data_IF_346383010574
#
_entry.id   IF_346383010574
#
_cell.length_a   1.000
_cell.length_b   1.000
_cell.length_c   1.000
_cell.angle_alpha   90.00
_cell.angle_beta   90.00
_cell.angle_gamma   90.00
#
_symmetry.space_group_name_H-M   'P 1'
#
loop_
_entity.id
_entity.type
_entity.pdbx_description
1 polymer ?
#
# COMPACT_ATOMS: atom_id res chain seq x y z
N UNK A 1 16.30 -24.48 -17.06
CA UNK A 1 15.38 -23.83 -18.63
C UNK A 1 16.19 -22.49 -18.99
N UNK A 2 16.93 -22.07 -20.27
CA UNK A 2 17.32 -20.82 -20.35
C UNK A 2 16.12 -19.97 -20.22
N UNK A 3 17.13 -18.85 -20.21
CA UNK A 3 15.81 -17.40 -20.78
C UNK A 3 15.14 -17.03 -22.36
N UNK A 4 15.69 -17.63 -23.38
CA UNK A 4 15.15 -17.94 -24.41
C UNK A 4 13.82 -19.10 -24.61
N UNK A 5 14.17 -19.99 -23.70
CA UNK A 5 12.74 -21.00 -23.89
C UNK A 5 11.59 -20.52 -23.60
N UNK A 6 11.67 -19.53 -22.56
CA UNK A 6 10.28 -18.68 -21.78
C UNK A 6 9.76 -17.54 -22.91
N UNK A 7 10.54 -17.52 -24.21
CA UNK A 7 9.47 -15.87 -24.67
C UNK A 7 8.78 -15.74 -25.37
N UNK A 8 8.98 -17.56 -25.59
CA UNK A 8 7.48 -17.26 -27.10
C UNK A 8 6.32 -17.50 -26.02
N UNK A 9 6.25 -18.31 -25.04
CA UNK A 9 4.88 -18.53 -23.87
C UNK A 9 5.06 -17.24 -23.39
N UNK A 10 5.88 -16.50 -22.77
CA UNK A 10 5.26 -15.04 -22.57
C UNK A 10 4.88 -14.01 -23.40
N UNK A 11 4.98 -13.96 -24.68
CA UNK A 11 4.61 -13.17 -25.77
C UNK A 11 2.96 -13.92 -25.94
N UNK A 12 2.96 -15.23 -25.77
CA UNK A 12 1.64 -15.60 -26.07
C UNK A 12 0.54 -15.42 -25.09
N UNK A 13 1.13 -15.63 -24.00
CA UNK A 13 0.05 -15.23 -22.60
C UNK A 13 -0.14 -13.54 -22.50
N UNK A 14 1.12 -12.74 -22.84
CA UNK A 14 0.53 -11.58 -22.47
C UNK A 14 -0.28 -10.84 -24.04
N UNK A 15 -0.07 -11.24 -25.75
CA UNK A 15 -0.96 -10.95 -26.33
C UNK A 15 -2.36 -11.81 -25.92
N UNK A 16 -2.71 -12.90 -25.19
CA UNK A 16 -3.95 -13.50 -24.51
C UNK A 16 -4.77 -12.29 -23.91
N UNK A 17 -4.03 -11.70 -22.88
CA UNK A 17 -4.39 -10.47 -22.04
C UNK A 17 -4.96 -9.31 -22.87
N UNK A 18 -3.79 -8.93 -23.96
CA UNK A 18 -3.63 -8.10 -24.27
C UNK A 18 -5.23 -7.97 -25.70
N UNK A 19 -5.55 -9.46 -26.04
CA UNK A 19 -6.48 -9.30 -27.12
C UNK A 19 -7.88 -9.16 -26.16
N UNK A 20 -8.17 -9.14 -24.60
CA UNK A 20 -9.49 -8.84 -24.16
C UNK A 20 -9.26 -7.20 -23.99
N UNK A 21 -8.04 -6.51 -23.67
CA UNK A 21 -7.73 -5.50 -23.48
C UNK A 21 -8.65 -4.77 -25.36
N UNK A 22 -8.15 -5.34 -26.20
CA UNK A 22 -8.10 -4.56 -27.26
C UNK A 22 -9.94 -4.51 -27.84
N UNK A 23 -10.46 -5.46 -27.33
CA UNK A 23 -12.29 -4.87 -27.49
C UNK A 23 -12.88 -3.99 -27.28
N UNK A 24 -12.19 -3.09 -25.80
CA UNK A 24 -12.40 -1.80 -25.68
C UNK A 24 -12.79 -0.75 -26.77
N UNK A 25 -11.96 -0.97 -28.13
CA UNK A 25 -12.61 -0.54 -29.01
C UNK A 25 -13.97 -0.50 -29.86
N UNK A 26 -14.16 -1.37 -29.35
CA UNK A 26 -16.09 -1.98 -29.91
C UNK A 26 -17.05 -0.90 -28.96
N UNK A 27 -16.60 -0.39 -28.19
CA UNK A 27 -17.28 0.50 -26.94
C UNK A 27 -17.16 2.05 -27.38
N UNK A 28 -18.80 2.55 -27.82
CA UNK A 28 -18.72 4.06 -28.08
C UNK A 28 -18.90 5.11 -26.63
N UNK A 29 -18.15 6.12 -26.30
CA UNK A 29 -18.12 6.92 -25.67
C UNK A 29 -19.19 7.66 -25.34
N UNK A 30 -20.29 7.78 -26.79
CA UNK A 30 -21.09 8.43 -26.70
C UNK A 30 -22.40 7.90 -25.38
N UNK A 31 -22.34 6.98 -25.22
CA UNK A 31 -23.32 6.21 -25.02
C UNK A 31 -23.23 5.37 -23.29
N UNK A 32 -21.79 5.64 -23.15
CA UNK A 32 -21.32 5.16 -21.56
C UNK A 32 -21.56 3.66 -21.81
N UNK A 33 -22.23 2.48 -22.75
CA UNK A 33 -22.81 1.28 -22.66
C UNK A 33 -22.19 0.43 -23.94
N UNK A 34 -22.03 -0.35 -23.93
CA UNK A 34 -21.77 -1.72 -24.75
C UNK A 34 -23.74 -2.04 -25.16
N UNK A 35 -23.46 -2.06 -26.09
CA UNK A 35 -25.15 -2.67 -26.96
C UNK A 35 -24.99 -3.77 -26.53
N UNK A 36 -24.92 -4.11 -25.25
CA UNK A 36 -25.05 -5.96 -24.78
C UNK A 36 -25.94 -5.26 -23.47
N UNK A 37 -27.03 -6.20 -23.37
CA UNK A 37 -28.32 -5.91 -22.02
C UNK A 37 -27.75 -6.13 -20.95
N UNK A 38 -26.75 -5.74 -20.55
CA UNK A 38 -26.58 -6.00 -18.81
C UNK A 38 -26.56 -4.87 -17.98
N UNK A 39 -27.43 -4.62 -16.97
CA UNK A 39 -27.07 -3.74 -16.35
C UNK A 39 -26.14 -3.77 -15.09
N UNK A 40 -25.44 -3.21 -15.23
CA UNK A 40 -23.91 -3.15 -14.55
C UNK A 40 -23.73 -1.80 -14.31
N UNK A 41 -23.65 -1.62 -13.15
CA UNK A 41 -22.74 -0.06 -12.86
C UNK A 41 -21.08 0.04 -13.15
N UNK A 42 -20.91 1.34 -13.95
CA UNK A 42 -19.61 1.65 -14.10
C UNK A 42 -18.66 1.37 -13.12
N UNK A 43 -18.25 0.71 -11.87
CA UNK A 43 -17.46 0.26 -11.34
C UNK A 43 -17.03 -0.80 -11.97
N UNK A 44 -18.44 -2.00 -12.02
CA UNK A 44 -18.04 -3.70 -11.90
C UNK A 44 -17.80 -3.56 -13.30
N UNK A 45 -17.59 -3.05 -14.35
CA UNK A 45 -16.81 -3.55 -16.00
C UNK A 45 -15.48 -3.36 -15.98
N UNK A 46 -14.45 -2.32 -14.91
CA UNK A 46 -13.59 -2.17 -15.02
C UNK A 46 -13.22 -3.73 -14.52
N UNK A 47 -13.25 -3.80 -13.47
CA UNK A 47 -12.95 -5.14 -12.42
C UNK A 47 -13.13 -6.23 -13.83
N UNK A 48 -14.06 -6.69 -14.74
CA UNK A 48 -14.22 -7.78 -15.86
C UNK A 48 -13.55 -7.67 -16.48
N UNK A 49 -12.50 -6.22 -16.96
CA UNK A 49 -11.69 -6.50 -18.00
C UNK A 49 -10.39 -6.96 -17.39
N UNK A 50 -9.98 -6.48 -16.44
CA UNK A 50 -8.99 -6.81 -15.77
C UNK A 50 -8.76 -8.30 -15.43
N UNK A 51 -10.00 -8.88 -14.98
CA UNK A 51 -10.10 -9.98 -14.81
C UNK A 51 -10.12 -11.04 -16.00
N UNK A 52 -10.99 -10.50 -16.71
CA UNK A 52 -11.15 -11.63 -17.79
C UNK A 52 -9.56 -11.87 -18.49
N UNK A 53 -8.51 -10.46 -18.59
CA UNK A 53 -7.39 -10.01 -19.11
C UNK A 53 -6.44 -11.61 -18.33
N UNK A 54 -6.22 -11.32 -17.28
CA UNK A 54 -5.95 -11.75 -16.03
C UNK A 54 -5.84 -13.40 -16.08
N UNK A 55 -6.82 -13.73 -16.15
CA UNK A 55 -7.70 -15.39 -16.55
C UNK A 55 -7.27 -15.89 -18.22
N UNK A 56 -7.36 -14.71 -19.43
CA UNK A 56 -6.67 -15.34 -20.51
C UNK A 56 -5.23 -15.56 -20.37
N UNK A 57 -4.31 -14.52 -19.82
CA UNK A 57 -2.87 -15.14 -19.52
C UNK A 57 -2.76 -16.24 -18.66
N UNK A 58 -3.35 -16.62 -17.83
CA UNK A 58 -3.53 -17.83 -16.39
C UNK A 58 -3.94 -18.80 -17.17
N UNK A 59 -4.57 -19.00 -18.26
CA UNK A 59 -5.06 -20.10 -18.99
C UNK A 59 -3.83 -20.87 -20.04
N UNK A 60 -3.05 -19.53 -20.50
CA UNK A 60 -1.97 -20.07 -21.49
C UNK A 60 -0.97 -20.66 -20.65
N UNK A 61 -0.87 -20.26 -19.83
CA UNK A 61 0.61 -20.23 -18.62
C UNK A 61 0.12 -21.40 -18.26
N UNK A 62 -0.50 -21.96 -17.66
CA UNK A 62 -1.15 -23.15 -16.53
C UNK A 62 -1.71 -24.25 -17.92
N UNK A 63 -1.87 -24.10 -18.86
CA UNK A 63 -1.71 -25.00 -19.76
C UNK A 63 -0.60 -25.62 -20.55
N UNK A 64 0.76 -24.78 -20.51
CA UNK A 64 1.91 -24.80 -21.22
C UNK A 64 3.01 -25.25 -19.80
N UNK A 65 2.77 -25.23 -18.50
CA UNK A 65 3.21 -24.76 -17.27
C UNK A 65 2.51 -25.20 -16.12
N UNK A 66 1.38 -26.03 -16.12
CA UNK A 66 0.66 -26.34 -14.99
C UNK A 66 1.74 -26.35 -13.24
N UNK A 67 2.98 -26.32 -13.46
CA UNK A 67 3.41 -26.62 -12.01
C UNK A 67 4.43 -25.38 -11.95
N UNK A 68 4.30 -24.32 -12.51
CA UNK A 68 4.92 -23.25 -12.38
C UNK A 68 3.94 -22.28 -11.20
N UNK A 69 4.67 -21.37 -10.13
CA UNK A 69 3.77 -20.22 -9.71
C UNK A 69 3.04 -19.11 -11.00
N UNK A 70 2.25 -18.52 -10.50
CA UNK A 70 1.33 -17.56 -10.55
C UNK A 70 0.58 -16.60 -9.87
N UNK A 71 1.67 -15.63 -10.12
CA UNK A 71 0.93 -14.21 -9.06
C UNK A 71 0.52 -12.89 -10.28
N UNK A 72 -0.68 -12.70 -9.99
CA UNK A 72 -1.44 -10.85 -10.36
C UNK A 72 -1.68 -10.50 -9.69
N UNK A 73 -2.44 -9.14 -10.42
CA UNK A 73 -3.11 -8.25 -9.67
C UNK A 73 -4.12 -8.53 -9.13
N UNK A 74 -5.04 -9.24 -9.76
CA UNK A 74 -6.80 -9.46 -9.78
C UNK A 74 -6.93 -10.81 -8.97
N UNK A 75 -6.16 -12.01 -9.22
CA UNK A 75 -6.58 -13.35 -8.36
C UNK A 75 -5.17 -13.34 -7.49
N UNK A 76 -6.08 -14.72 -6.13
CA UNK A 76 -4.77 -14.94 -5.39
C UNK A 76 -3.54 -15.90 -6.24
N UNK A 77 -2.69 -15.95 -5.39
CA UNK A 77 -1.41 -16.37 -6.12
C UNK A 77 -1.96 -17.83 -6.21
N UNK A 78 -1.15 -18.45 -7.32
CA UNK A 78 -1.42 -20.23 -7.76
C UNK A 78 -0.17 -21.06 -6.57
N UNK A 79 -0.63 -21.74 -6.05
CA UNK A 79 0.29 -22.17 -5.45
C UNK A 79 -0.13 -23.74 -5.81
N UNK A 80 1.20 -24.63 -5.84
CA UNK A 80 1.03 -25.60 -6.45
C UNK A 80 2.08 -26.69 -5.54
N UNK A 81 1.60 -28.30 -5.03
CA UNK A 81 2.43 -28.56 -4.40
C UNK A 81 3.71 -28.99 -4.26
N UNK A 82 4.27 -29.07 -5.72
CA UNK A 82 5.26 -29.24 -6.25
C UNK A 82 5.47 -28.33 -6.83
N UNK A 83 6.00 -27.05 -6.68
CA UNK A 83 6.47 -25.94 -7.63
C UNK A 83 7.80 -26.46 -8.44
N UNK A 84 7.63 -25.97 -9.44
CA UNK A 84 8.59 -25.87 -10.86
C UNK A 84 10.10 -25.76 -10.45
N UNK A 85 9.42 -24.13 -9.17
CA UNK A 85 10.81 -23.32 -9.13
C UNK A 85 10.70 -21.89 -10.24
N UNK A 86 9.85 -21.85 -10.89
CA UNK A 86 9.66 -20.91 -11.97
C UNK A 86 8.13 -20.05 -11.36
N UNK A 87 7.88 -18.95 -11.53
CA UNK A 87 6.76 -17.70 -10.70
C UNK A 87 6.93 -16.78 -12.20
N UNK A 88 5.15 -16.93 -12.35
CA UNK A 88 4.73 -15.95 -13.63
C UNK A 88 4.21 -14.62 -12.53
N UNK A 89 4.49 -13.25 -13.28
CA UNK A 89 4.03 -12.49 -12.65
C UNK A 89 2.98 -11.55 -13.46
N UNK A 90 1.98 -11.69 -13.53
CA UNK A 90 0.85 -10.13 -14.37
C UNK A 90 0.97 -9.24 -13.91
N UNK A 91 0.44 -8.06 -14.56
CA UNK A 91 -0.14 -6.83 -14.63
C UNK A 91 -1.24 -7.38 -16.06
N UNK A 92 -2.60 -7.48 -15.80
CA UNK A 92 -3.26 -7.90 -16.81
C UNK A 92 -4.00 -6.54 -17.46
N UNK A 93 -3.51 -5.58 -16.85
CA UNK A 93 -4.13 -4.03 -17.61
C UNK A 93 -3.45 -2.76 -16.54
N UNK A 94 -2.13 -3.04 -17.05
CA UNK A 94 -1.10 -1.35 -16.57
C UNK A 94 -2.27 -0.39 -17.10
N UNK A 95 -2.20 0.92 -16.73
CA UNK A 95 -2.98 2.09 -16.58
C UNK A 95 -4.70 1.77 -17.03
N UNK A 96 -5.19 1.11 -15.78
CA UNK A 96 -6.91 0.90 -15.62
C UNK A 96 -7.25 2.35 -15.56
N UNK A 97 -6.92 3.42 -15.39
CA UNK A 97 -7.48 4.74 -15.35
C UNK A 97 -7.76 5.40 -16.82
N UNK A 98 -6.34 5.10 -17.67
CA UNK A 98 -6.24 5.29 -18.66
C UNK A 98 -7.13 4.44 -19.60
N UNK A 99 -7.24 3.42 -19.47
CA UNK A 99 -8.46 2.57 -20.29
C UNK A 99 -9.68 2.86 -20.21
N UNK A 100 -10.34 3.10 -18.57
CA UNK A 100 -11.49 3.18 -18.28
C UNK A 100 -11.90 5.12 -19.15
N UNK A 101 -10.92 6.09 -19.44
CA UNK A 101 -10.83 7.33 -19.62
C UNK A 101 -10.52 7.11 -21.61
N UNK A 102 -10.23 6.46 -22.17
CA UNK A 102 -10.04 6.77 -23.33
C UNK A 102 -8.66 6.91 -23.97
N UNK A 103 -7.96 7.08 -22.91
CA UNK A 103 -6.11 7.34 -23.33
C UNK A 103 -5.40 6.09 -23.99
N UNK A 104 -5.13 6.22 -24.98
CA UNK A 104 -4.23 5.05 -25.64
C UNK A 104 -3.40 4.75 -25.16
N UNK A 105 -2.88 4.47 -23.87
CA UNK A 105 -1.54 4.16 -23.14
C UNK A 105 -1.78 3.46 -22.02
N UNK A 106 -1.98 1.97 -21.82
CA UNK A 106 -2.45 0.99 -21.08
C UNK A 106 -1.88 -0.42 -22.10
N UNK A 107 -1.75 -1.24 -21.03
CA UNK A 107 -1.55 -3.07 -22.39
C UNK A 107 -1.28 -4.13 -20.47
N UNK A 108 -1.31 -5.13 -21.49
CA UNK A 108 -0.77 -6.24 -20.53
C UNK A 108 0.99 -6.73 -20.09
N UNK A 109 1.31 -6.56 -19.07
CA UNK A 109 2.57 -6.64 -18.66
C UNK A 109 2.82 -8.36 -18.16
N UNK A 110 3.67 -9.13 -18.39
CA UNK A 110 4.16 -10.50 -18.21
C UNK A 110 5.38 -10.97 -17.94
N UNK A 111 6.02 -11.38 -17.09
CA UNK A 111 7.02 -11.75 -16.73
C UNK A 111 7.32 -13.20 -16.05
N UNK A 112 8.33 -14.03 -16.18
CA UNK A 112 9.07 -15.15 -15.92
C UNK A 112 10.09 -14.85 -15.02
N UNK A 113 9.79 -15.06 -13.76
CA UNK A 113 11.19 -15.49 -12.60
C UNK A 113 11.71 -16.53 -12.29
N UNK A 114 12.70 -16.79 -11.94
CA UNK A 114 12.83 -18.44 -11.95
C UNK A 114 14.75 -18.44 -11.66
N UNK A 115 14.95 -19.80 -11.28
CA UNK A 115 16.36 -19.78 -10.95
C UNK A 115 17.32 -19.47 -11.84
N UNK A 116 18.35 -19.23 -11.83
CA UNK A 116 19.19 -18.31 -12.59
C UNK A 116 20.66 -19.00 -12.59
N UNK A 117 21.63 -19.33 -13.24
CA UNK A 117 22.82 -19.77 -12.91
C UNK A 117 23.83 -18.16 -12.40
N UNK A 118 24.26 -17.83 -11.36
CA UNK A 118 24.81 -17.04 -11.09
C UNK A 118 24.03 -16.22 -9.96
N UNK A 119 22.70 -16.44 -10.21
CA UNK A 119 21.87 -15.17 -9.26
C UNK A 119 21.19 -16.20 -8.50
N UNK A 120 21.90 -16.31 -6.97
CA UNK A 120 21.31 -17.48 -5.96
C UNK A 120 19.92 -17.27 -5.20
N UNK A 121 19.41 -16.21 -5.52
CA UNK A 121 17.76 -15.77 -5.28
C UNK A 121 17.27 -15.88 -6.59
N UNK A 122 17.65 -16.25 -7.57
CA UNK A 122 17.11 -15.97 -8.73
C UNK A 122 16.56 -14.77 -9.88
N UNK A 123 16.52 -14.94 -10.63
CA UNK A 123 16.29 -14.15 -11.62
C UNK A 123 15.03 -13.81 -12.51
N UNK A 124 14.38 -12.65 -13.53
CA UNK A 124 13.37 -12.15 -14.37
C UNK A 124 14.27 -12.70 -15.23
N UNK A 125 13.66 -13.94 -16.19
CA UNK A 125 14.26 -14.62 -17.27
C UNK A 125 13.10 -13.85 -18.41
N UNK A 126 12.10 -14.03 -18.73
CA UNK A 126 11.61 -13.19 -20.08
C UNK A 126 10.34 -12.79 -19.30
N UNK A 127 10.37 -11.37 -20.23
CA UNK A 127 9.08 -10.47 -19.93
C UNK A 127 8.51 -9.64 -21.57
N UNK A 128 7.18 -9.70 -21.38
CA UNK A 128 6.77 -8.67 -22.72
C UNK A 128 5.31 -8.25 -21.97
N UNK A 129 5.41 -7.09 -23.03
CA UNK A 129 4.66 -5.61 -22.45
C UNK A 129 3.59 -5.38 -24.09
N UNK A 130 2.43 -5.67 -23.63
CA UNK A 130 1.48 -5.45 -25.42
C UNK A 130 0.42 -4.15 -24.80
N UNK A 131 0.67 -3.55 -25.78
CA UNK A 131 -0.09 -2.16 -26.30
C UNK A 131 -0.89 -2.03 -26.91
N UNK A 132 -2.05 -3.09 -26.76
CA UNK A 132 -2.98 -3.00 -27.85
C UNK A 132 -3.47 -2.00 -28.95
N UNK A 133 -3.92 -0.55 -27.88
CA UNK A 133 -4.23 0.57 -28.64
C UNK A 133 -3.14 1.08 -29.41
N UNK A 134 -1.69 1.24 -29.11
CA UNK A 134 -0.41 1.57 -29.51
C UNK A 134 -0.12 1.08 -30.62
N UNK A 135 -0.63 -0.37 -30.83
CA UNK A 135 0.08 -1.33 -31.85
C UNK A 135 1.28 -1.84 -31.46
N UNK A 136 1.53 -1.81 -30.55
CA UNK A 136 3.32 -2.43 -29.70
C UNK A 136 3.46 -3.34 -29.38
N UNK A 137 4.69 -4.03 -29.26
CA UNK A 137 4.86 -5.37 -28.24
C UNK A 137 6.25 -4.98 -28.00
N UNK A 138 6.73 -4.89 -26.62
CA UNK A 138 8.11 -5.11 -26.19
C UNK A 138 8.21 -6.23 -25.44
N UNK A 139 9.55 -6.74 -25.49
CA UNK A 139 10.02 -8.00 -25.07
C UNK A 139 11.29 -7.93 -24.91
N UNK A 140 11.70 -8.89 -23.74
CA UNK A 140 13.03 -8.85 -23.74
C UNK A 140 13.40 -10.56 -22.93
N UNK A 141 14.51 -11.07 -23.24
CA UNK A 141 15.16 -12.21 -22.35
C UNK A 141 16.54 -11.57 -21.80
N UNK A 142 16.59 -12.36 -20.50
CA UNK A 142 17.69 -12.45 -19.74
C UNK A 142 19.18 -12.51 -20.51
N UNK A 143 20.05 -11.41 -21.13
CA UNK A 143 20.96 -11.74 -21.71
C UNK A 143 20.81 -11.72 -23.35
N UNK A 144 19.28 -11.60 -23.26
CA UNK A 144 19.21 -12.30 -25.21
C UNK A 144 18.52 -10.20 -25.95
N UNK A 145 19.06 -9.13 -25.04
CA UNK A 145 18.47 -7.78 -25.15
C UNK A 145 16.92 -7.70 -25.50
N UNK A 146 17.06 -6.07 -25.51
CA UNK A 146 15.52 -5.87 -25.48
C UNK A 146 15.19 -5.51 -26.88
N UNK A 147 13.62 -5.66 -26.98
CA UNK A 147 13.12 -5.60 -28.57
C UNK A 147 12.09 -4.92 -28.52
N UNK A 148 11.79 -4.56 -29.52
CA UNK A 148 10.21 -4.00 -29.96
C UNK A 148 9.28 -4.39 -31.38
N UNK A 149 8.17 -4.57 -31.65
CA UNK A 149 7.12 -4.86 -32.65
C UNK A 149 6.40 -4.09 -32.79
N UNK A 150 6.10 -3.65 -33.79
CA UNK A 150 4.76 -2.73 -33.98
C UNK A 150 3.72 -4.35 -34.66
N UNK A 151 2.51 -3.70 -34.10
CA UNK A 151 2.03 -5.04 -34.36
C UNK A 151 0.17 -4.82 -35.97
N UNK A 152 0.64 -3.46 -36.15
CA UNK A 152 -0.40 -3.29 -37.42
C UNK A 152 0.21 -3.92 -38.78
N UNK A 153 1.73 -4.27 -38.74
CA UNK A 153 2.66 -5.08 -39.86
C UNK A 153 2.91 -6.41 -39.50
N UNK A 154 2.53 -7.54 -39.72
CA UNK A 154 2.59 -8.63 -39.37
C UNK A 154 4.22 -9.25 -39.91
N UNK A 155 4.30 -8.62 -41.35
CA UNK A 155 6.25 -8.93 -41.71
C UNK A 155 7.03 -7.64 -41.33
N UNK A 156 7.03 -6.65 -40.19
CA UNK A 156 7.74 -6.27 -39.49
C UNK A 156 8.42 -6.60 -38.39
N UNK A 157 9.75 -6.78 -38.80
CA UNK A 157 10.94 -7.11 -38.01
C UNK A 157 11.27 -6.43 -36.84
N UNK A 158 11.14 -7.38 -35.51
CA UNK A 158 11.41 -6.41 -34.13
C UNK A 158 12.61 -5.69 -34.85
N UNK A 159 12.46 -4.73 -33.74
CA UNK A 159 14.00 -3.76 -33.43
C UNK A 159 14.29 -3.72 -32.45
N UNK A 160 15.84 -3.40 -32.23
CA UNK A 160 16.25 -3.97 -31.19
C UNK A 160 16.55 -2.89 -30.60
N UNK A 161 16.12 -1.94 -28.86
CA UNK A 161 16.47 -1.40 -28.10
C UNK A 161 17.88 -1.15 -27.37
N UNK A 162 18.14 0.28 -27.52
CA UNK A 162 19.31 0.15 -26.85
C UNK A 162 18.93 1.52 -25.97
N UNK A 163 17.92 2.03 -25.25
CA UNK A 163 18.11 2.99 -24.09
C UNK A 163 18.08 4.27 -24.57
N UNK A 164 18.39 5.57 -23.67
CA UNK A 164 17.99 6.89 -24.11
C UNK A 164 19.88 7.23 -24.28
N UNK A 165 19.66 8.24 -25.22
CA UNK A 165 21.03 9.01 -25.99
C UNK A 165 21.74 9.38 -24.64
N UNK A 166 22.83 8.97 -24.37
CA UNK A 166 23.38 9.58 -23.21
C UNK A 166 24.15 11.39 -23.33
N UNK A 167 23.85 11.54 -24.90
CA UNK A 167 24.70 12.99 -25.07
C UNK A 167 23.41 13.75 -25.11
N UNK A 168 21.64 14.01 -25.05
CA UNK A 168 21.13 14.01 -25.01
C UNK A 168 20.97 15.75 -23.55
N UNK A 169 21.20 16.73 -23.77
CA UNK A 169 20.95 17.67 -23.27
C UNK A 169 19.61 18.29 -22.63
N UNK A 170 18.45 17.47 -23.54
CA UNK A 170 16.94 17.93 -22.94
C UNK A 170 16.03 16.87 -22.72
N UNK A 171 16.42 16.18 -20.96
CA UNK A 171 16.63 14.95 -20.49
C UNK A 171 14.84 15.02 -20.00
N UNK A 172 14.18 13.66 -20.22
CA UNK A 172 13.16 13.74 -19.72
C UNK A 172 12.61 12.69 -18.79
N UNK A 173 12.13 13.04 -17.73
CA UNK A 173 11.96 12.17 -16.62
C UNK A 173 10.55 11.74 -16.34
N UNK A 174 9.70 10.45 -16.72
CA UNK A 174 8.70 9.63 -16.44
C UNK A 174 8.73 9.44 -15.11
N UNK A 175 7.88 9.59 -14.29
CA UNK A 175 6.79 9.27 -12.85
C UNK A 175 5.65 8.50 -13.05
N UNK A 176 5.24 8.11 -11.97
CA UNK A 176 3.80 8.03 -11.59
C UNK A 176 3.45 8.25 -10.19
N UNK A 177 1.74 8.68 -9.57
CA UNK A 177 1.24 8.82 -8.82
C UNK A 177 0.20 8.34 -7.94
N UNK A 178 0.83 7.33 -6.81
CA UNK A 178 0.25 6.27 -6.51
C UNK A 178 -1.54 6.67 -6.23
N UNK A 179 -2.53 5.95 -6.01
CA UNK A 179 -3.78 6.65 -5.41
C UNK A 179 -3.69 7.13 -4.07
N UNK A 180 -3.30 6.17 -3.16
CA UNK A 180 -3.33 7.00 -1.82
C UNK A 180 -2.18 8.81 -1.77
N UNK A 181 -3.08 9.29 -0.86
CA UNK A 181 -3.24 10.48 -0.85
C UNK A 181 -1.32 11.41 -0.22
N UNK A 182 -1.25 9.98 0.69
CA UNK A 182 0.39 10.57 1.51
C UNK A 182 1.17 10.36 0.41
N UNK A 183 1.20 8.88 -0.36
CA UNK A 183 1.97 8.62 -0.74
C UNK A 183 2.24 9.73 -2.46
N UNK A 184 0.92 9.99 -2.66
CA UNK A 184 1.13 11.37 -4.06
C UNK A 184 1.79 12.53 -3.20
N UNK A 185 1.65 13.44 -2.03
CA UNK A 185 2.06 14.51 -1.30
C UNK A 185 3.51 13.69 -1.34
N UNK A 186 4.32 12.77 -1.02
CA UNK A 186 5.40 12.00 -0.80
C UNK A 186 6.28 12.14 -2.18
N UNK A 187 5.61 11.49 -3.45
CA UNK A 187 5.89 11.65 -4.87
C UNK A 187 6.25 13.17 -5.81
N UNK A 188 5.05 13.89 -4.85
CA UNK A 188 5.32 15.18 -5.22
C UNK A 188 6.15 16.13 -4.99
N UNK A 189 6.54 15.76 -3.11
CA UNK A 189 7.80 16.54 -3.00
C UNK A 189 9.13 15.92 -3.58
N UNK A 190 9.30 14.90 -3.95
CA UNK A 190 10.31 13.81 -4.46
C UNK A 190 10.59 14.65 -5.72
N UNK A 191 9.79 14.48 -6.03
CA UNK A 191 9.80 14.94 -7.98
C UNK A 191 10.44 16.35 -7.70
N UNK A 192 10.31 17.43 -6.61
CA UNK A 192 11.45 18.78 -6.85
C UNK A 192 13.18 18.26 -6.58
N UNK A 193 13.33 17.34 -5.60
CA UNK A 193 14.49 16.71 -5.85
C UNK A 193 15.18 15.81 -6.78
N UNK A 194 14.31 15.37 -7.60
CA UNK A 194 14.60 14.34 -8.74
C UNK A 194 15.01 15.29 -10.24
N UNK A 195 14.00 16.66 -10.35
CA UNK A 195 13.95 17.40 -11.61
C UNK A 195 15.04 18.20 -11.77
N UNK A 196 16.15 18.26 -10.63
CA UNK A 196 17.84 19.03 -11.40
C UNK A 196 18.18 17.92 -12.09
N UNK A 197 18.87 18.48 -13.53
CA UNK A 197 18.96 17.83 -14.33
C UNK A 197 18.31 17.18 -15.98
N UNK A 198 16.75 17.51 -15.54
CA UNK A 198 15.67 17.06 -16.60
C UNK A 198 15.10 18.27 -16.34
N UNK A 199 14.98 18.39 -18.38
CA UNK A 199 14.12 19.55 -18.71
C UNK A 199 12.83 19.60 -18.98
N UNK A 200 12.09 18.89 -18.28
CA UNK A 200 10.86 18.11 -18.52
C UNK A 200 10.21 16.75 -17.79
N UNK A 201 8.92 16.63 -17.68
CA UNK A 201 8.58 15.53 -17.02
C UNK A 201 7.76 14.78 -17.59
N UNK A 202 7.36 13.55 -17.45
CA UNK A 202 6.03 12.60 -17.90
C UNK A 202 5.66 12.32 -17.18
N UNK A 203 3.72 12.02 -17.05
CA UNK A 203 3.03 11.37 -16.30
C UNK A 203 2.50 10.64 -16.80
N UNK A 204 2.74 9.54 -17.42
CA UNK A 204 1.74 8.81 -19.01
C UNK A 204 0.55 7.74 -17.95
N UNK A 205 0.85 6.90 -16.92
CA UNK A 205 -0.15 6.59 -15.93
C UNK A 205 -0.07 5.51 -16.43
N UNK A 206 0.95 4.38 -16.91
CA UNK A 206 1.34 2.86 -17.22
C UNK A 206 2.79 2.60 -16.42
N UNK A 207 2.79 2.12 -15.79
CA UNK A 207 4.61 2.11 -15.14
C UNK A 207 5.07 1.43 -15.87
N UNK A 208 4.44 -0.23 -16.30
CA UNK A 208 5.51 -0.96 -17.44
C UNK A 208 5.58 -0.67 -18.95
N UNK A 209 4.52 0.64 -19.62
CA UNK A 209 4.73 1.22 -20.78
C UNK A 209 6.13 2.44 -20.35
N UNK A 210 5.67 3.20 -19.18
CA UNK A 210 6.93 4.39 -18.73
C UNK A 210 8.30 3.16 -18.92
N UNK A 211 8.30 1.83 -18.26
CA UNK A 211 9.66 1.78 -18.22
C UNK A 211 10.10 0.95 -19.84
N UNK A 212 9.80 0.75 -20.48
CA UNK A 212 9.05 0.78 -22.25
C UNK A 212 9.76 1.65 -23.22
N UNK A 213 9.15 2.62 -22.89
CA UNK A 213 9.71 4.16 -23.20
C UNK A 213 10.96 4.26 -22.73
N UNK A 214 11.38 4.07 -22.02
CA UNK A 214 12.81 4.13 -21.15
C UNK A 214 13.87 3.19 -22.10
N UNK A 215 13.25 1.93 -22.26
CA UNK A 215 13.98 0.86 -23.25
C UNK A 215 14.21 1.67 -24.81
N UNK A 216 13.48 2.07 -25.11
CA UNK A 216 13.13 2.23 -26.23
C UNK A 216 14.40 4.36 -27.13
N UNK A 217 14.00 5.01 -25.64
CA UNK A 217 15.23 6.20 -25.76
C UNK A 217 14.39 6.81 -25.54
N UNK A 218 12.85 6.88 -25.36
CA UNK A 218 11.64 8.63 -25.87
C UNK A 218 11.66 8.59 -24.65
N UNK A 219 12.57 8.41 -23.73
CA UNK A 219 12.42 9.03 -22.28
C UNK A 219 13.69 8.79 -21.71
N UNK A 220 14.57 9.68 -20.64
CA UNK A 220 15.77 9.51 -20.21
C UNK A 220 15.83 8.97 -18.69
N UNK A 221 14.95 9.01 -18.03
CA UNK A 221 14.45 8.25 -17.07
C UNK A 221 12.97 8.00 -16.25
N UNK A 222 12.95 6.97 -15.92
CA UNK A 222 12.24 6.57 -15.11
C UNK A 222 11.77 6.76 -13.42
N UNK A 223 11.64 7.22 -12.47
CA UNK A 223 10.83 6.65 -10.78
C UNK A 223 10.12 7.01 -10.72
N UNK A 224 9.46 6.00 -10.12
CA UNK A 224 8.00 5.88 -9.06
C UNK A 224 8.12 5.10 -8.22
N UNK A 225 7.43 5.47 -6.61
CA UNK A 225 7.48 4.99 -5.37
C UNK A 225 6.38 4.37 -5.15
N UNK A 226 6.83 3.43 -4.76
CA UNK A 226 5.39 2.14 -4.30
C UNK A 226 4.95 1.52 -5.34
N UNK A 227 5.54 1.02 -6.46
CA UNK A 227 4.83 -0.05 -7.54
C UNK A 227 4.80 -1.31 -6.88
N UNK A 228 3.95 -1.83 -7.60
CA UNK A 228 4.04 -3.35 -7.12
C UNK A 228 4.82 -4.35 -8.18
N UNK A 229 5.01 -5.70 -7.60
CA UNK A 229 5.86 -6.74 -8.35
C UNK A 229 5.76 -6.45 -10.17
N UNK A 230 4.34 -6.78 -9.93
CA UNK A 230 3.65 -6.77 -11.52
C UNK A 230 3.69 -5.97 -12.24
N UNK A 231 3.67 -4.57 -11.89
CA UNK A 231 3.92 -2.96 -12.84
C UNK A 231 5.23 -3.11 -13.10
N UNK A 232 6.20 -3.83 -12.52
CA UNK A 232 7.81 -2.88 -12.84
C UNK A 232 8.46 -5.03 -13.74
N UNK A 233 7.77 -5.94 -13.71
CA UNK A 233 8.70 -7.01 -13.47
C UNK A 233 8.73 -6.93 -14.87
N UNK A 234 8.08 -7.10 -16.33
CA UNK A 234 8.17 -7.12 -17.19
C UNK A 234 9.36 -5.59 -17.59
N UNK A 235 8.60 -4.77 -17.52
CA UNK A 235 9.04 -3.48 -17.83
C UNK A 235 10.49 -3.14 -17.64
N UNK A 236 10.97 -3.51 -16.40
CA UNK A 236 12.05 -3.43 -15.89
C UNK A 236 13.01 -4.55 -16.10
N UNK A 237 12.48 -5.52 -16.55
CA UNK A 237 14.09 -6.39 -17.63
C UNK A 237 14.12 -5.95 -19.08
N UNK A 238 12.72 -5.57 -19.96
CA UNK A 238 13.04 -4.86 -20.81
C UNK A 238 13.69 -3.45 -20.91
N UNK A 239 13.96 -2.69 -19.49
CA UNK A 239 14.66 -1.32 -19.67
C UNK A 239 16.01 -1.69 -19.21
N UNK A 240 16.27 -3.07 -18.45
CA UNK A 240 17.66 -3.69 -18.39
C UNK A 240 18.07 -4.14 -19.59
N UNK A 241 17.81 -5.30 -19.98
CA UNK A 241 18.35 -5.49 -21.58
C UNK A 241 18.55 -4.40 -22.53
N UNK A 242 17.87 -3.35 -22.38
CA UNK A 242 18.28 -2.18 -23.50
C UNK A 242 19.50 -1.93 -23.05
N UNK A 243 20.30 -1.99 -21.74
CA UNK A 243 21.62 -1.39 -21.84
C UNK A 243 20.96 -0.54 -20.64
N UNK A 244 20.15 0.07 -20.15
CA UNK A 244 19.48 0.53 -19.24
C UNK A 244 19.83 0.72 -17.62
N UNK A 245 20.91 0.85 -17.02
CA UNK A 245 20.67 0.79 -15.21
C UNK A 245 19.06 0.60 -15.08
N UNK A 246 19.23 -0.23 -13.80
CA UNK A 246 17.69 -0.45 -13.30
C UNK A 246 18.24 -0.61 -11.74
N UNK A 247 16.98 0.09 -11.01
CA UNK A 247 16.68 -0.35 -9.65
C UNK A 247 15.46 -1.00 -9.14
N UNK A 248 15.30 -2.14 -9.12
CA UNK A 248 14.12 -2.60 -8.63
C UNK A 248 13.58 -2.17 -7.16
N UNK A 249 12.67 -2.47 -7.08
CA UNK A 249 12.17 -1.98 -5.28
C UNK A 249 12.52 -2.86 -4.45
N UNK A 250 13.14 -3.09 -3.33
CA UNK A 250 13.64 -4.15 -2.04
C UNK A 250 12.40 -4.90 -2.04
N UNK A 251 11.30 -4.33 -1.92
CA UNK A 251 10.09 -5.34 -1.38
C UNK A 251 8.67 -5.24 -2.91
N UNK A 252 8.86 -6.70 -3.46
CA UNK A 252 7.68 -6.76 -4.37
C UNK A 252 6.17 -6.19 -3.98
N UNK A 253 6.18 -6.08 -2.84
CA UNK A 253 4.71 -5.81 -2.52
C UNK A 253 4.47 -4.32 -2.27
N UNK A 254 4.95 -3.95 -2.32
CA UNK A 254 5.04 -1.72 -2.52
C UNK A 254 3.95 -1.12 -1.77
N UNK A 255 3.86 -1.47 -0.59
CA UNK A 255 2.61 -0.98 -0.06
C UNK A 255 3.43 -1.44 1.63
N UNK A 256 3.95 -2.59 1.87
CA UNK A 256 4.31 -2.60 3.53
C UNK A 256 5.84 -1.85 3.71
N UNK A 257 6.63 -2.12 2.56
CA UNK A 257 7.98 -1.07 2.63
C UNK A 257 8.15 -0.73 1.12
N UNK A 258 7.58 0.70 0.63
CA UNK A 258 7.45 0.68 -0.23
C UNK A 258 9.10 1.36 -0.80
N UNK A 259 9.37 1.29 -1.94
CA UNK A 259 10.72 1.66 -2.35
C UNK A 259 10.58 2.00 -3.76
N UNK A 260 11.54 2.86 -4.16
CA UNK A 260 11.55 3.04 -5.38
C UNK A 260 11.50 2.34 -6.74
N UNK A 261 11.46 1.96 -7.41
CA UNK A 261 11.13 1.56 -8.90
C UNK A 261 12.30 3.00 -10.05
N UNK A 262 13.41 2.44 -10.49
CA UNK A 262 13.99 3.62 -11.08
C UNK A 262 14.60 2.49 -12.48
N UNK A 263 14.66 3.00 -13.90
CA UNK A 263 15.37 2.98 -14.87
C UNK A 263 15.92 4.53 -15.20
N UNK A 264 17.22 4.22 -15.57
CA UNK A 264 18.21 5.02 -16.13
C UNK A 264 18.63 6.26 -14.65
N UNK A 265 19.03 7.18 -15.45
CA UNK A 265 20.29 8.00 -14.65
C UNK A 265 19.48 9.16 -13.27
N UNK A 266 18.82 8.41 -12.28
CA UNK A 266 18.27 9.83 -11.25
C UNK A 266 18.34 9.57 -10.24
N UNK A 267 18.02 11.10 -9.59
CA UNK A 267 18.97 10.56 -7.84
C UNK A 267 17.37 10.72 -7.31
N UNK A 268 17.18 9.85 -6.66
CA UNK A 268 15.86 9.78 -6.01
C UNK A 268 15.86 9.91 -4.40
N UNK A 269 15.25 10.42 -3.53
CA UNK A 269 15.56 10.51 -2.16
C UNK A 269 15.35 8.80 -1.33
N UNK A 270 16.09 9.11 -0.09
CA UNK A 270 15.80 7.37 0.10
C UNK A 270 14.36 7.12 0.60
N UNK A 271 13.97 5.99 0.60
CA UNK A 271 13.14 5.15 0.36
C UNK A 271 12.72 5.50 1.74
N UNK A 272 11.44 5.57 2.31
CA UNK A 272 10.65 6.56 4.05
C UNK A 272 10.62 4.78 4.30
N UNK A 273 10.62 4.34 5.67
CA UNK A 273 10.37 3.43 6.18
C UNK A 273 8.51 2.97 6.18
N UNK A 274 8.41 4.02 5.81
CA UNK A 274 6.61 4.10 6.14
C UNK A 274 6.51 4.93 4.73
N UNK A 275 4.60 5.24 4.24
CA UNK A 275 4.34 6.20 3.47
C UNK A 275 4.36 7.83 4.65
N UNK A 276 4.83 8.61 4.01
CA UNK A 276 4.94 9.61 5.12
C UNK A 276 3.32 10.50 4.81
N UNK A 277 3.08 11.04 5.66
CA UNK A 277 1.95 11.67 6.70
C UNK A 277 1.74 12.73 5.64
N UNK A 278 1.24 13.28 4.44
CA UNK A 278 0.71 14.09 3.63
C UNK A 278 0.55 15.57 4.44
N UNK A 279 0.33 15.66 6.08
CA UNK A 279 0.54 17.06 6.44
C UNK A 279 1.83 17.16 6.45
N UNK A 280 2.64 15.99 7.00
CA UNK A 280 3.96 16.81 8.13
C UNK A 280 4.98 16.51 6.39
N UNK A 281 4.82 16.28 4.77
CA UNK A 281 5.32 16.84 3.99
C UNK A 281 4.81 18.35 3.69
N UNK A 282 3.24 19.02 4.05
CA UNK A 282 3.42 20.15 3.43
C UNK A 282 4.07 21.29 4.68
N UNK A 283 3.65 20.78 6.35
CA UNK A 283 4.62 21.46 7.10
C UNK A 283 6.33 21.26 7.28
N UNK A 284 6.94 20.60 6.39
CA UNK A 284 8.52 21.02 5.84
C UNK A 284 8.61 21.84 4.59
N UNK A 285 8.33 23.06 4.46
CA UNK A 285 8.75 23.84 3.44
C UNK A 285 10.09 23.75 3.03
N UNK A 286 11.26 23.16 2.71
CA UNK A 286 12.15 23.21 2.35
C UNK A 286 13.44 23.20 3.41
N UNK A 287 14.25 21.98 3.87
CA UNK A 287 15.13 22.12 4.95
C UNK A 287 16.63 21.77 3.85
N UNK A 288 17.03 22.29 2.86
CA UNK A 288 18.39 22.23 2.82
C UNK A 288 19.41 22.45 3.87
N UNK A 289 19.68 21.63 4.79
CA UNK A 289 21.01 21.32 5.57
C UNK A 289 21.48 20.80 6.56
N UNK A 290 21.83 19.80 7.12
CA UNK A 290 22.44 19.59 8.31
C UNK A 290 21.72 18.91 9.22
N UNK A 291 22.13 17.81 10.17
CA UNK A 291 23.34 17.20 9.84
C UNK A 291 23.10 15.75 10.69
N UNK A 292 24.17 14.58 10.81
CA UNK A 292 24.01 13.26 11.18
C UNK A 292 23.62 14.57 12.91
N UNK A 293 22.91 13.60 13.97
CA UNK A 293 22.57 13.91 15.25
C UNK A 293 21.68 12.53 15.82
N UNK A 294 22.22 12.03 16.66
CA UNK A 294 21.68 10.82 17.51
C UNK A 294 20.46 11.51 18.56
N UNK A 295 19.18 10.63 18.70
CA UNK A 295 18.29 11.52 19.77
C UNK A 295 17.24 9.90 20.47
N UNK A 296 17.27 8.99 20.61
CA UNK A 296 16.41 8.60 21.81
C UNK A 296 15.10 8.80 22.26
N UNK A 297 14.53 7.33 22.13
CA UNK A 297 13.84 6.84 23.26
C UNK A 297 12.33 7.39 24.17
N UNK A 298 12.07 8.71 22.91
CA UNK A 298 10.03 9.31 23.58
C UNK A 298 9.19 9.00 22.56
N UNK A 299 8.17 9.19 23.76
CA UNK A 299 6.93 8.39 23.35
C UNK A 299 6.25 9.67 22.47
N UNK A 300 5.33 9.33 21.36
CA UNK A 300 4.87 10.41 20.56
C UNK A 300 3.24 10.15 20.39
N UNK A 301 2.14 10.69 20.96
CA UNK A 301 0.97 10.24 20.68
C UNK A 301 0.70 11.32 19.34
N UNK A 302 -0.13 10.27 18.45
CA UNK A 302 -0.66 10.61 17.05
C UNK A 302 -2.28 10.13 17.29
N UNK A 303 -2.83 10.80 16.03
CA UNK A 303 -3.96 9.95 15.20
C UNK A 303 -3.61 8.56 15.05
N UNK A 304 -4.62 7.43 15.26
CA UNK A 304 -4.62 6.11 14.30
C UNK A 304 -4.97 6.33 13.12
N UNK A 305 -3.71 5.53 12.54
CA UNK A 305 -3.87 5.67 10.81
C UNK A 305 -4.47 3.83 10.31
N UNK A 306 -5.01 4.24 9.22
CA UNK A 306 -5.22 2.28 8.82
C UNK A 306 -4.16 1.53 9.16
N UNK A 307 -2.78 2.11 8.45
CA UNK A 307 -1.34 1.07 8.42
C UNK A 307 -1.63 0.88 10.35
N UNK A 308 -1.74 1.69 11.09
CA UNK A 308 -1.71 1.25 12.53
C UNK A 308 -3.06 -0.33 13.00
N UNK A 309 -3.89 -0.58 12.26
CA UNK A 309 -4.89 -1.40 12.82
C UNK A 309 -4.52 -2.91 13.17
N UNK A 310 -3.13 -3.12 12.20
CA UNK A 310 -3.03 -4.60 12.57
C UNK A 310 -2.05 -4.30 13.70
N UNK A 311 -1.86 -3.43 13.55
CA UNK A 311 -0.21 -3.24 15.33
C UNK A 311 -1.42 -3.08 16.82
N UNK A 312 -2.65 -1.91 16.32
CA UNK A 312 -3.89 -2.02 17.67
C UNK A 312 -4.18 -3.17 17.82
N UNK A 313 -4.42 -4.14 16.79
CA UNK A 313 -5.57 -5.41 17.12
C UNK A 313 -4.81 -6.35 17.66
N UNK A 314 -3.43 -6.37 17.56
CA UNK A 314 -2.45 -7.12 18.03
C UNK A 314 -2.20 -6.80 19.56
N UNK A 315 -1.50 -5.17 19.67
CA UNK A 315 -1.51 -4.83 20.85
C UNK A 315 -3.03 -5.06 22.16
N UNK A 316 -3.91 -4.82 21.25
CA UNK A 316 -5.53 -5.38 22.08
C UNK A 316 -5.57 -6.33 22.34
N UNK A 317 -5.22 -7.21 21.50
CA UNK A 317 -5.43 -8.80 21.65
C UNK A 317 -4.07 -9.12 22.72
N UNK A 318 -3.15 -8.95 22.69
CA UNK A 318 -2.20 -9.16 23.60
C UNK A 318 -2.12 -8.76 25.00
N UNK A 319 -2.70 -7.60 25.06
CA UNK A 319 -2.83 -6.46 26.06
C UNK A 319 -3.66 -7.81 27.49
N UNK A 320 -4.78 -7.80 25.94
CA UNK A 320 -6.46 -8.22 27.30
C UNK A 320 -6.14 -9.84 27.24
N UNK A 321 -5.32 -10.21 26.81
CA UNK A 321 -5.25 -11.88 26.86
C UNK A 321 -4.15 -12.21 27.74
N UNK A 322 -3.06 -11.60 27.62
CA UNK A 322 -1.64 -11.70 28.65
C UNK A 322 -2.28 -11.21 30.10
N UNK A 323 -3.08 -10.27 30.29
CA UNK A 323 -3.77 -9.66 31.15
C UNK A 323 -4.67 -10.58 32.04
N UNK A 324 -5.13 -12.04 31.20
CA UNK A 324 -5.78 -13.37 31.77
C UNK A 324 -7.34 -12.76 32.05
N UNK A 325 -7.77 -11.83 31.05
CA UNK A 325 -9.08 -11.31 31.05
C UNK A 325 -10.31 -11.87 29.86
N UNK A 326 -9.39 -12.18 28.80
CA UNK A 326 -10.27 -13.28 28.34
C UNK A 326 -9.55 -15.29 28.11
N UNK A 327 -10.43 -15.59 27.54
CA UNK A 327 -9.54 -17.24 27.33
C UNK A 327 -9.02 -17.46 26.10
N UNK A 328 -9.69 -16.46 25.27
CA UNK A 328 -9.67 -16.84 23.51
C UNK A 328 -9.26 -15.41 23.05
N UNK A 329 -8.60 -15.34 22.00
CA UNK A 329 -8.97 -14.12 20.57
C UNK A 329 -10.61 -14.67 20.12
N UNK A 330 -11.08 -15.76 20.04
CA UNK A 330 -12.48 -16.00 19.22
C UNK A 330 -13.33 -15.75 20.25
N UNK A 331 -13.36 -15.17 21.31
CA UNK A 331 -14.62 -14.72 21.84
C UNK A 331 -15.48 -13.52 21.39
N UNK A 332 -16.66 -13.10 21.05
CA UNK A 332 -17.34 -12.33 20.40
C UNK A 332 -16.76 -11.02 20.48
N UNK A 333 -16.50 -10.60 22.00
CA UNK A 333 -16.28 -9.61 22.31
C UNK A 333 -14.83 -8.95 21.75
N UNK A 334 -14.04 -10.49 21.36
CA UNK A 334 -12.40 -10.05 21.15
C UNK A 334 -12.83 -9.74 19.57
N UNK A 335 -13.71 -10.24 19.16
CA UNK A 335 -13.45 -10.21 17.43
C UNK A 335 -14.06 -8.44 17.56
N UNK A 336 -15.23 -8.00 18.22
CA UNK A 336 -15.68 -6.87 17.82
C UNK A 336 -14.53 -5.74 18.12
N UNK A 337 -13.66 -5.74 19.09
CA UNK A 337 -12.86 -5.23 19.71
C UNK A 337 -11.56 -5.21 18.81
N UNK A 338 -11.47 -6.09 18.30
CA UNK A 338 -10.15 -6.72 17.30
C UNK A 338 -10.49 -5.82 15.14
N UNK A 339 -12.00 -5.51 15.48
CA UNK A 339 -12.48 -4.74 14.05
C UNK A 339 -11.95 -3.51 14.52
N UNK A 340 -10.90 -3.28 14.10
CA UNK A 340 -10.44 -2.09 14.49
C UNK A 340 -10.98 -0.94 13.30
N UNK A 341 -10.71 -1.12 12.07
CA UNK A 341 -11.47 -0.53 11.07
C UNK A 341 -13.00 0.43 11.32
N UNK A 342 -13.68 -0.50 11.96
CA UNK A 342 -15.05 -0.20 12.11
C UNK A 342 -15.20 0.58 13.38
N UNK A 343 -14.16 0.47 14.03
CA UNK A 343 -13.96 1.41 15.50
C UNK A 343 -13.37 2.61 14.85
N UNK A 344 -12.75 2.79 13.95
CA UNK A 344 -11.86 3.77 13.58
C UNK A 344 -12.90 4.84 12.76
N UNK A 345 -13.83 4.39 12.21
CA UNK A 345 -14.78 4.99 10.92
C UNK A 345 -15.86 5.90 12.14
N UNK A 346 -16.23 4.98 13.08
CA UNK A 346 -17.24 5.23 14.37
C UNK A 346 -16.71 6.45 15.82
N UNK A 347 -15.58 6.07 16.30
CA UNK A 347 -14.92 7.03 16.70
C UNK A 347 -13.66 7.73 16.66
N UNK A 348 -13.29 8.19 17.87
CA UNK A 348 -11.62 8.88 17.36
C UNK A 348 -10.60 8.13 18.20
N UNK A 349 -9.51 8.01 17.83
CA UNK A 349 -8.40 6.87 17.86
C UNK A 349 -7.21 7.47 17.87
N UNK A 350 -6.50 7.26 18.92
CA UNK A 350 -5.12 7.42 18.89
C UNK A 350 -3.91 6.23 18.74
N UNK A 351 -2.54 6.74 19.18
CA UNK A 351 -1.51 5.30 19.39
C UNK A 351 -0.54 6.10 19.94
N UNK A 352 0.25 5.00 20.67
CA UNK A 352 1.67 5.82 20.83
C UNK A 352 2.20 5.39 20.37
N UNK A 353 3.40 6.16 20.01
CA UNK A 353 4.62 5.58 19.09
C UNK A 353 5.61 5.94 19.75
N UNK A 354 6.76 4.60 19.87
CA UNK A 354 7.93 5.04 20.20
C UNK A 354 9.19 4.32 19.38
N UNK A 355 10.30 4.78 19.22
CA UNK A 355 11.38 4.19 17.66
C UNK A 355 10.77 3.80 16.82
N UNK A 356 9.56 4.62 16.64
CA UNK A 356 8.87 4.34 15.01
C UNK A 356 7.79 3.11 15.30
N UNK A 357 7.63 3.03 16.29
CA UNK A 357 6.49 1.57 16.25
C UNK A 357 5.65 2.02 17.41
N UNK A 358 4.19 1.16 17.00
CA UNK A 358 3.18 1.70 17.87
C UNK A 358 3.01 0.57 19.00
N UNK A 359 3.20 1.38 20.26
CA UNK A 359 3.56 0.58 21.96
C UNK A 359 2.16 0.57 22.49
N UNK A 360 1.01 1.61 22.06
CA UNK A 360 0.05 1.59 22.39
C UNK A 360 -1.76 2.49 21.64
N UNK A 361 -2.04 2.01 22.25
CA UNK A 361 -3.74 2.92 21.23
C UNK A 361 -4.52 2.89 22.23
N UNK A 362 -5.33 3.98 21.94
CA UNK A 362 -6.90 4.11 22.81
C UNK A 362 -8.26 4.91 21.94
N UNK A 363 -8.92 4.11 22.48
CA UNK A 363 -10.26 4.85 21.34
C UNK A 363 -10.94 6.05 22.26
N UNK A 364 -11.84 7.07 21.56
CA UNK A 364 -12.67 8.15 22.78
C UNK A 364 -13.53 8.43 21.34
N UNK A 365 -14.68 8.61 22.28
CA UNK A 365 -16.22 8.60 21.82
C UNK A 365 -16.55 9.72 22.78
N UNK A 366 -17.62 10.54 22.19
CA UNK A 366 -18.80 11.57 22.78
C UNK A 366 -20.15 10.44 23.17
N UNK A 367 -20.57 11.02 24.46
CA UNK A 367 -22.26 10.84 24.32
C UNK A 367 -22.98 10.35 23.02
N UNK A 368 -23.78 8.99 22.86
CA UNK A 368 -24.53 8.94 21.68
C UNK A 368 -23.69 8.11 20.81
N UNK A 369 -22.33 8.66 20.56
CA UNK A 369 -21.61 7.82 19.61
C UNK A 369 -21.53 5.78 19.78
N UNK A 370 -21.41 5.33 19.13
CA UNK A 370 -21.67 3.92 19.23
C UNK A 370 -20.42 3.24 19.88
N UNK A 371 -19.57 3.97 20.16
CA UNK A 371 -18.55 3.62 20.81
C UNK A 371 -18.70 4.25 22.28
N UNK A 372 -19.22 4.80 22.63
CA UNK A 372 -19.65 5.75 24.32
C UNK A 372 -20.76 4.27 24.89
N UNK A 373 -20.37 4.19 26.15
CA UNK A 373 -21.00 3.34 26.96
C UNK A 373 -21.50 3.93 28.02
N UNK A 374 -20.45 4.65 28.75
CA UNK A 374 -20.89 5.36 30.02
C UNK A 374 -20.85 7.24 29.86
N UNK A 375 -20.40 7.85 28.67
CA UNK A 375 -20.27 8.97 28.52
C UNK A 375 -21.64 9.82 28.50
N UNK A 376 -21.61 10.89 29.70
CA UNK A 376 -22.86 11.93 29.39
C UNK A 376 -22.49 13.32 28.58
N UNK A 377 -23.23 13.69 28.53
CA UNK A 377 -23.28 14.96 27.60
C UNK A 377 -22.66 15.78 27.58
N UNK A 378 -21.92 15.64 28.65
CA UNK A 378 -20.48 17.02 29.39
C UNK A 378 -19.47 16.19 29.76
N UNK A 379 -18.99 14.58 28.93
CA UNK A 379 -18.13 14.14 29.53
C UNK A 379 -17.37 13.61 27.97
N UNK A 380 -16.26 13.69 27.75
CA UNK A 380 -15.76 12.94 26.38
C UNK A 380 -15.10 11.43 27.76
N UNK A 381 -15.84 10.31 26.98
CA UNK A 381 -14.92 9.06 27.50
C UNK A 381 -13.91 8.24 26.65
N UNK A 382 -13.27 7.77 27.13
CA UNK A 382 -12.27 6.92 26.42
C UNK A 382 -12.17 5.59 27.13
N UNK A 383 -11.46 4.72 25.91
CA UNK A 383 -12.04 2.94 26.31
C UNK A 383 -10.77 2.49 25.75
N UNK A 384 -10.56 0.99 26.12
CA UNK A 384 -9.76 0.17 25.50
C UNK A 384 -8.37 0.80 25.02
N UNK A 385 -8.30 1.31 25.79
CA UNK A 385 -6.63 2.01 26.42
C UNK A 385 -5.39 0.63 26.32
N UNK A 386 -4.74 0.05 25.12
CA UNK A 386 -3.52 -0.64 25.69
C UNK A 386 -2.41 -0.23 25.50
N UNK A 387 -1.58 -1.18 26.25
CA UNK A 387 -0.06 -1.26 25.93
C UNK A 387 0.52 -2.20 25.57
N UNK A 388 1.22 -2.42 24.45
CA UNK A 388 1.97 -3.55 24.54
C UNK A 388 2.39 -4.56 25.63
N UNK A 389 1.98 -5.70 26.10
CA UNK A 389 3.52 -6.36 27.05
C UNK A 389 4.35 -6.32 26.99
N UNK A 390 5.09 -6.05 25.83
CA UNK A 390 6.30 -6.52 25.62
C UNK A 390 7.49 -5.16 26.02
N UNK A 391 6.51 -3.72 26.33
CA UNK A 391 6.92 -2.82 26.52
C UNK A 391 6.64 -1.80 27.60
N UNK A 392 5.77 -2.58 28.34
CA UNK A 392 5.39 -2.08 29.77
C UNK A 392 6.37 -1.09 30.53
N UNK A 393 5.51 0.08 31.43
CA UNK A 393 6.66 0.95 31.91
C UNK A 393 7.27 1.60 31.00
N UNK A 394 7.20 1.79 29.65
CA UNK A 394 7.56 2.72 28.78
C UNK A 394 7.16 4.06 28.64
N UNK A 395 6.03 5.01 29.59
CA UNK A 395 5.43 5.57 29.73
C UNK A 395 4.14 6.22 28.47
N UNK A 396 3.95 4.93 27.81
CA UNK A 396 2.94 5.39 27.03
C UNK A 396 1.43 5.32 27.34
N UNK A 397 1.01 4.68 28.46
CA UNK A 397 0.06 4.62 28.85
C UNK A 397 -0.13 6.17 29.35
N UNK A 398 0.60 6.54 29.88
CA UNK A 398 0.49 8.11 30.37
C UNK A 398 0.17 9.37 29.44
N UNK A 399 0.88 8.78 28.73
CA UNK A 399 0.96 10.35 27.23
C UNK A 399 -0.51 10.11 26.67
N UNK A 400 -0.72 8.75 26.52
CA UNK A 400 -2.11 8.44 25.26
C UNK A 400 -3.23 9.51 26.63
N UNK A 401 -3.03 8.89 27.84
CA UNK A 401 -4.30 9.95 28.98
C UNK A 401 -3.86 11.12 29.07
N UNK A 402 -2.76 11.91 28.97
CA UNK A 402 -2.28 13.02 29.01
C UNK A 402 -2.85 14.24 28.18
N UNK A 403 -2.82 13.44 26.41
CA UNK A 403 -3.06 13.90 25.42
C UNK A 403 -4.69 14.08 25.92
N UNK A 404 -5.45 13.09 25.87
CA UNK A 404 -7.00 13.20 26.19
C UNK A 404 -7.36 14.29 27.09
N UNK A 405 -7.08 14.38 28.00
CA UNK A 405 -7.04 15.31 29.23
C UNK A 405 -7.13 16.54 28.55
N UNK A 406 -5.76 16.90 27.59
CA UNK A 406 -5.44 18.39 27.23
C UNK A 406 -6.63 18.60 25.83
N UNK A 407 -6.89 17.28 25.17
CA UNK A 407 -7.51 17.66 24.01
C UNK A 407 -9.20 18.18 24.76
N UNK A 408 -9.96 17.40 25.94
CA UNK A 408 -10.91 17.41 26.52
C UNK A 408 -11.44 18.60 27.08
N UNK A 409 -9.92 19.49 27.14
CA UNK A 409 -9.38 20.86 27.76
C UNK A 409 -10.21 21.81 26.85
N UNK A 410 -9.92 21.56 25.28
CA UNK A 410 -10.54 22.28 23.93
C UNK A 410 -11.43 22.10 23.93
N UNK A 411 -12.39 21.32 24.28
CA UNK A 411 -13.76 21.00 23.70
C UNK A 411 -14.87 22.49 24.86
N UNK A 412 -15.33 23.46 24.45
CA UNK A 412 -15.75 24.16 25.11
C UNK A 412 -17.46 23.16 25.50
N UNK A 413 -17.73 22.46 25.10
CA UNK A 413 -19.24 21.48 25.90
C UNK A 413 -18.18 20.27 26.72
N UNK A 414 -17.38 20.02 26.87
CA UNK A 414 -16.71 18.72 27.54
C UNK A 414 -16.10 19.29 29.42
N UNK A 415 -16.96 18.98 29.98
CA UNK A 415 -16.65 19.59 31.50
C UNK A 415 -15.70 18.57 32.47
N UNK A 416 -15.67 17.00 31.49
CA UNK A 416 -15.08 16.14 32.05
C UNK A 416 -14.50 14.43 31.39
N UNK A 417 -13.70 13.99 31.67
CA UNK A 417 -13.33 12.51 31.09
C UNK A 417 -13.48 11.37 32.07
N UNK A 418 -14.34 10.67 31.37
CA UNK A 418 -14.40 9.38 31.83
C UNK A 418 -14.00 8.49 31.47
N UNK A 419 -14.08 7.36 32.18
CA UNK A 419 -13.25 5.96 31.44
C UNK A 419 -13.63 4.56 32.43
N UNK A 420 -13.91 3.63 31.62
CA UNK A 420 -14.44 2.29 32.00
C UNK A 420 -12.81 0.93 32.68
N UNK A 421 -12.35 0.54 33.53
CA UNK A 421 -11.54 -0.18 33.78
C UNK A 421 -12.44 -1.63 34.47
N UNK A 422 -11.43 -2.63 34.19
CA UNK A 422 -11.41 -4.19 34.93
C UNK A 422 -11.42 -3.83 36.45
N UNK A 423 -12.88 -4.41 36.86
CA UNK A 423 -12.87 -4.51 38.46
C UNK A 423 -11.19 -5.08 39.57
N UNK A 424 -10.38 -5.71 38.37
CA UNK A 424 -9.17 -6.40 39.16
C UNK A 424 -7.94 -6.01 38.85
N UNK A 425 -8.00 -4.87 37.76
CA UNK A 425 -6.89 -4.20 36.90
C UNK A 425 -6.05 -3.41 37.59
N UNK A 426 -5.78 -3.22 38.63
CA UNK A 426 -4.99 -2.73 39.50
C UNK A 426 -3.90 -1.74 39.19
N UNK A 427 -2.93 -1.94 38.26
CA UNK A 427 -2.11 -1.30 37.58
C UNK A 427 -2.72 -0.22 36.68
N UNK A 428 -3.68 -0.76 36.20
CA UNK A 428 -4.82 1.09 35.35
C UNK A 428 -5.01 1.45 36.19
N UNK A 429 -5.57 0.90 37.34
CA UNK A 429 -6.05 2.01 38.64
C UNK A 429 -5.25 3.19 39.10
N UNK A 430 -3.45 2.85 39.35
CA UNK A 430 -2.51 2.95 39.94
C UNK A 430 -1.99 4.41 38.78
N UNK A 431 -2.77 3.91 37.59
CA UNK A 431 -2.39 4.60 36.68
C UNK A 431 -3.15 6.05 36.37
N UNK A 432 -4.35 5.43 36.41
CA UNK A 432 -5.06 6.86 36.14
C UNK A 432 -5.66 7.71 37.54
N UNK A 433 -5.25 6.79 38.91
CA UNK A 433 -5.50 7.66 40.31
C UNK A 433 -4.30 8.64 40.37
N UNK A 434 -2.76 8.43 39.32
CA UNK A 434 -1.94 9.09 39.25
C UNK A 434 -1.65 10.58 38.93
N UNK A 435 -2.88 10.05 37.48
CA UNK A 435 -3.06 10.89 36.68
C UNK A 435 -4.28 11.78 36.94
N UNK A 436 -4.94 11.93 37.97
CA UNK A 436 -6.06 12.57 38.82
C UNK A 436 -7.17 12.39 38.66
N UNK A 437 -7.34 11.30 38.04
CA UNK A 437 -8.68 10.92 37.99
C UNK A 437 -9.11 10.22 38.89
N UNK A 438 -10.76 10.48 39.66
CA UNK A 438 -11.44 9.94 40.92
C UNK A 438 -12.15 9.02 40.83
N UNK A 439 -12.43 8.20 41.37
CA UNK A 439 -13.10 6.72 41.31
C UNK A 439 -14.34 7.47 41.63
N UNK A 440 -16.02 6.54 40.79
CA UNK A 440 -17.15 6.82 41.16
C UNK A 440 -18.12 5.32 41.15
N UNK A 441 -18.02 4.82 42.11
CA UNK A 441 -18.55 3.62 42.21
C UNK A 441 -20.05 3.72 41.69
N UNK A 442 -20.93 4.60 42.08
CA UNK A 442 -22.06 4.50 41.61
C UNK A 442 -22.63 4.69 40.25
N UNK A 443 -21.33 4.90 39.41
CA UNK A 443 -21.39 4.67 37.85
C UNK A 443 -20.97 3.57 37.12
N UNK A 444 -20.31 2.37 37.82
CA UNK A 444 -20.10 0.78 37.77
C UNK A 444 -21.07 -0.05 37.13
N UNK A 445 -20.65 -0.88 35.90
CA UNK A 445 -21.81 -1.36 35.43
C UNK A 445 -21.24 -2.69 35.18
N UNK A 446 -22.45 -3.21 34.79
CA UNK A 446 -21.61 -4.64 33.88
C UNK A 446 -22.01 -4.85 32.70
N UNK A 447 -20.89 -5.75 32.02
CA UNK A 447 -20.94 -6.04 30.44
C UNK A 447 -21.95 -6.63 30.10
N UNK A 448 -22.91 -6.43 29.34
CA UNK A 448 -24.09 -7.20 28.98
C UNK A 448 -23.85 -8.35 28.51
N UNK A 449 -24.71 -9.48 29.07
CA UNK A 449 -24.69 -11.10 28.98
C UNK A 449 -23.41 -11.15 29.32
N UNK A 450 -22.90 -10.88 30.35
CA UNK A 450 -21.37 -11.20 31.02
C UNK A 450 -21.40 -10.97 32.58
N UNK A 451 -20.49 -11.58 33.48
CA UNK A 451 -20.47 -11.54 34.91
C UNK A 451 -19.16 -10.57 35.16
N UNK A 452 -19.04 -9.83 34.09
CA UNK A 452 -17.52 -8.79 34.14
C UNK A 452 -18.19 -7.33 34.71
N UNK A 453 -17.60 -6.86 36.13
CA UNK A 453 -17.85 -5.80 36.18
C UNK A 453 -16.51 -4.54 35.96
N UNK A 454 -17.41 -3.81 35.22
CA UNK A 454 -16.08 -2.38 34.96
C UNK A 454 -16.35 -1.41 36.19
N UNK A 455 -15.65 -0.81 36.38
CA UNK A 455 -16.04 0.37 37.26
C UNK A 455 -14.96 1.47 36.97
N UNK A 456 -15.81 2.49 37.28
CA UNK A 456 -16.06 4.12 36.57
C UNK A 456 -14.79 5.00 37.22
N UNK A 457 -14.01 5.52 36.33
CA UNK A 457 -13.17 6.51 36.78
C UNK A 457 -13.64 7.95 36.14
N UNK A 458 -13.26 9.13 36.71
CA UNK A 458 -13.40 10.35 36.22
C UNK A 458 -12.40 11.32 36.60
N UNK A 459 -12.40 12.19 35.29
CA UNK A 459 -11.47 13.14 35.52
C UNK A 459 -12.45 14.25 35.51
N UNK A 460 -12.03 15.93 36.48
CA UNK A 460 -12.93 17.40 36.33
C UNK A 460 -11.69 17.86 35.26
N UNK A 461 -12.46 18.85 34.52
CA UNK A 461 -11.82 19.60 33.91
C UNK A 461 -12.25 20.96 34.89
N UNK A 462 -11.07 21.62 35.50
CA UNK A 462 -11.23 23.12 36.07
C UNK A 462 -11.50 23.81 35.25
N UNK A 463 -12.49 24.42 35.54
CA UNK A 463 -12.81 25.80 34.66
C UNK A 463 -12.11 26.90 34.90
N UNK A 464 -11.74 27.83 33.66
CA UNK A 464 -10.71 28.64 33.21
C UNK A 464 -10.96 29.82 33.88
#
# INVERSE_FOLDING_TARGET
>A
MKPEDFLELTLKAARAGAAVLAARASFSPATGRIETDSKSAAGDWVTEFDRNAEQAVREILHAARPHDEISGEEYETTTVENPSGYRWSIDPLDGTVNFVRGIPFFGCSVAVFGPADHAPEGAWLAGAVVAPALNVEYFATRGGGAWMRTTHDDDAAPVRLHGPDKTSDARILATGLGYDAARRAYQVAALAEMLPGFANIRRLGSAALDLCLVAEGKIDAYAEFGTQEFDWAAGALIAEESGTPVRRPASGDGTRWPDWMVAGQVNVPKSPRRTPDPQSILDDPIKHKAEAGNASGVVVVRDALPDDYLEIRRITHDAYISGGYFGSAEEPYMQRVGNVSDRHEDALMWVAERDGQVVGSVTIARAGEKWADIAREDELEFRLLAVDPNVQRSGAGSALVERIVAYAKTLPDVNRVSLTTGADWLPAHALYERLGFTRVPDRDWFVPGTDIKLIVYVYEIAEH
#
